data_IF_280480857335
#
_entry.id   IF_280480857335
#
_cell.length_a   1.000
_cell.length_b   1.000
_cell.length_c   1.000
_cell.angle_alpha   90.00
_cell.angle_beta   90.00
_cell.angle_gamma   90.00
#
_symmetry.space_group_name_H-M   'P 1'
#
loop_
_entity.id
_entity.type
_entity.pdbx_description
1 polymer ?
#
# COMPACT_ATOMS: atom_id res chain seq x y z
N UNK A 1 0.79 6.74 -26.85
CA UNK A 1 0.81 5.23 -26.75
C UNK A 1 0.47 5.34 -24.83
N UNK A 2 -0.33 5.36 -24.10
CA UNK A 2 -0.31 6.10 -22.76
C UNK A 2 0.13 4.36 -22.37
N UNK A 3 1.16 4.38 -21.91
CA UNK A 3 1.99 3.64 -20.88
C UNK A 3 1.51 4.15 -19.18
N UNK A 4 0.37 2.86 -19.03
CA UNK A 4 0.29 2.40 -17.46
C UNK A 4 1.20 2.89 -16.58
N UNK A 5 1.24 4.25 -16.40
CA UNK A 5 2.43 4.07 -15.19
C UNK A 5 1.59 4.20 -14.14
N UNK A 6 2.06 2.64 -14.14
CA UNK A 6 1.44 2.25 -12.21
C UNK A 6 2.48 2.56 -11.54
N UNK A 7 2.49 3.72 -11.03
CA UNK A 7 3.20 4.53 -10.27
C UNK A 7 3.91 3.59 -8.81
N UNK A 8 4.46 4.07 -8.43
CA UNK A 8 4.47 3.00 -6.69
C UNK A 8 3.59 3.50 -6.33
N UNK A 9 3.04 4.69 -6.13
CA UNK A 9 2.25 5.36 -5.47
C UNK A 9 0.93 4.65 -5.21
N UNK A 10 0.56 4.20 -6.89
CA UNK A 10 -0.86 3.64 -6.96
C UNK A 10 -1.09 2.30 -6.42
N UNK A 11 0.00 1.65 -6.75
CA UNK A 11 0.56 0.38 -5.81
C UNK A 11 0.19 0.60 -4.64
N UNK A 12 0.97 1.14 -3.91
CA UNK A 12 0.58 1.14 -2.25
C UNK A 12 -0.82 1.75 -1.74
N UNK A 13 -1.73 2.59 -2.45
CA UNK A 13 -3.07 3.20 -3.05
C UNK A 13 -4.03 1.44 -2.71
N UNK A 14 -3.76 0.59 -3.75
CA UNK A 14 -4.58 -0.46 -4.13
C UNK A 14 -4.26 -1.40 -3.13
N UNK A 15 -2.87 -1.55 -2.49
CA UNK A 15 -2.52 -2.17 -1.28
C UNK A 15 -3.68 -2.27 -0.25
N UNK A 16 -3.21 -0.57 0.21
CA UNK A 16 -4.08 -0.48 1.61
C UNK A 16 -5.38 -0.33 1.06
N UNK A 17 -6.04 -0.04 0.46
CA UNK A 17 -7.26 0.21 -0.05
C UNK A 17 -7.82 -1.43 0.36
N UNK A 18 -7.47 -2.66 0.01
CA UNK A 18 -7.36 -4.15 -0.29
C UNK A 18 -7.40 -5.05 1.34
N UNK A 19 -6.26 -3.95 2.20
CA UNK A 19 -6.19 -3.38 3.59
C UNK A 19 -6.64 -3.83 4.51
N UNK A 20 -7.67 -2.46 4.10
CA UNK A 20 -8.19 -2.28 5.05
C UNK A 20 -10.15 -2.55 4.78
N UNK A 21 -10.20 -2.96 3.57
CA UNK A 21 -10.81 -4.26 4.10
C UNK A 21 -11.72 -5.19 4.90
N UNK A 22 -12.63 -5.38 5.93
CA UNK A 22 -12.97 -6.03 6.79
C UNK A 22 -12.68 -7.79 6.07
N UNK A 23 -11.86 -8.49 6.89
CA UNK A 23 -11.72 -9.57 6.59
C UNK A 23 -10.47 -10.03 5.49
N UNK A 24 -9.40 -8.70 4.97
CA UNK A 24 -8.05 -8.74 4.82
C UNK A 24 -7.43 -9.38 5.40
N UNK A 25 -6.72 -10.54 4.73
CA UNK A 25 -5.56 -11.27 5.18
C UNK A 25 -4.20 -10.12 4.58
N UNK A 26 -3.27 -9.24 5.37
CA UNK A 26 -2.12 -8.52 5.42
C UNK A 26 -1.05 -9.41 4.80
N UNK A 27 -1.29 -11.06 5.20
CA UNK A 27 -0.11 -11.87 5.10
C UNK A 27 -0.05 -12.12 3.51
N UNK A 28 -1.53 -12.73 3.15
CA UNK A 28 -1.54 -12.67 1.59
C UNK A 28 -1.32 -11.69 0.52
N UNK A 29 -2.06 -10.36 1.07
CA UNK A 29 -1.77 -9.14 0.39
C UNK A 29 -0.26 -8.51 -0.03
N UNK A 30 0.67 -8.89 1.31
CA UNK A 30 1.86 -9.06 1.42
C UNK A 30 2.92 -9.62 0.00
N UNK A 31 2.55 -11.16 -0.11
CA UNK A 31 2.87 -12.36 -1.34
C UNK A 31 2.33 -11.31 -2.50
N UNK A 32 0.95 -11.27 -2.44
CA UNK A 32 0.50 -11.00 -3.71
C UNK A 32 0.95 -9.21 -4.73
N UNK A 33 1.54 -8.62 -3.74
CA UNK A 33 2.08 -7.25 -3.90
C UNK A 33 3.02 -7.46 -3.93
N UNK A 34 4.14 -8.80 -3.67
CA UNK A 34 5.91 -9.08 -3.32
C UNK A 34 6.27 -8.08 -2.26
N UNK A 35 5.64 -7.62 -1.55
CA UNK A 35 6.57 -6.80 -0.54
C UNK A 35 6.58 -7.36 0.79
N UNK A 36 7.35 -7.29 1.59
CA UNK A 36 7.82 -7.80 2.88
C UNK A 36 6.73 -7.53 3.75
N UNK A 37 6.06 -8.24 4.42
CA UNK A 37 4.66 -8.25 5.63
C UNK A 37 4.97 -6.84 6.84
N UNK A 38 6.93 -6.50 7.11
CA UNK A 38 7.10 -5.34 7.60
C UNK A 38 6.57 -4.18 6.65
N UNK A 39 7.16 -3.93 5.27
CA UNK A 39 6.48 -2.93 4.84
C UNK A 39 5.04 -2.67 4.52
N UNK A 40 4.20 -3.92 4.28
CA UNK A 40 2.78 -3.80 4.56
C UNK A 40 2.05 -2.80 6.11
N UNK A 41 2.33 -3.37 6.99
CA UNK A 41 2.25 -3.06 8.21
C UNK A 41 2.86 -1.47 8.21
N UNK A 42 3.45 -0.97 7.94
CA UNK A 42 4.23 0.41 7.91
C UNK A 42 3.22 1.09 7.06
N UNK A 43 3.01 0.63 6.01
CA UNK A 43 1.65 1.48 4.65
C UNK A 43 0.51 1.62 5.80
N UNK A 44 0.43 0.26 6.30
CA UNK A 44 -1.22 0.38 6.94
C UNK A 44 -1.12 1.71 8.47
N UNK A 45 -0.08 1.24 9.09
CA UNK A 45 0.26 2.08 9.83
C UNK A 45 0.38 3.70 9.44
N UNK A 46 0.87 4.10 8.55
CA UNK A 46 0.81 5.42 8.04
C UNK A 46 -0.38 5.52 7.48
N UNK A 47 -1.26 4.75 7.17
CA UNK A 47 -2.84 4.91 6.33
C UNK A 47 -3.43 5.60 7.63
N UNK A 48 -3.50 4.68 8.40
CA UNK A 48 -4.30 4.83 9.71
C UNK A 48 -4.01 6.38 10.68
N UNK A 49 -2.97 6.82 10.23
CA UNK A 49 -1.76 8.25 11.15
C UNK A 49 -2.74 9.34 9.68
N UNK A 50 -1.68 9.25 9.26
CA UNK A 50 -2.54 10.71 7.99
C UNK A 50 -3.33 9.95 6.79
N UNK A 51 -3.43 8.65 5.99
CA UNK A 51 -4.48 8.33 5.15
C UNK A 51 -3.91 8.75 4.08
N UNK A 52 -4.25 8.82 2.55
CA UNK A 52 -3.73 8.49 1.23
C UNK A 52 -1.92 9.14 1.87
N UNK A 53 -2.00 10.63 2.03
CA UNK A 53 -0.95 11.21 2.04
C UNK A 53 0.29 10.94 2.64
N UNK A 54 -0.22 9.59 3.95
CA UNK A 54 1.05 8.80 4.48
C UNK A 54 1.55 8.23 3.43
N UNK A 55 1.43 7.54 2.68
CA UNK A 55 1.53 6.83 1.63
C UNK A 55 2.61 7.16 0.29
N UNK A 56 2.54 8.55 0.48
CA UNK A 56 3.12 9.41 -0.84
C UNK A 56 5.17 9.22 0.46
N UNK A 57 5.31 9.13 -1.00
CA UNK A 57 7.22 8.63 -1.01
C UNK A 57 7.47 10.15 -0.40
N UNK A 58 7.63 10.28 1.17
CA UNK A 58 8.54 11.43 1.14
C UNK A 58 9.78 11.50 0.89
N UNK A 59 10.26 11.62 -0.19
CA UNK A 59 11.81 11.70 -0.76
C UNK A 59 12.64 12.40 0.30
N UNK A 60 13.56 11.90 0.62
CA UNK A 60 14.76 12.40 1.83
C UNK A 60 15.61 13.55 0.93
#
# INVERSE_FOLDING_TARGET
MPWNEVTIMSLKEEFVTLATLPGANISELARRFSISRKTAYKWLSRYQQQGLPGLAERSR
#
